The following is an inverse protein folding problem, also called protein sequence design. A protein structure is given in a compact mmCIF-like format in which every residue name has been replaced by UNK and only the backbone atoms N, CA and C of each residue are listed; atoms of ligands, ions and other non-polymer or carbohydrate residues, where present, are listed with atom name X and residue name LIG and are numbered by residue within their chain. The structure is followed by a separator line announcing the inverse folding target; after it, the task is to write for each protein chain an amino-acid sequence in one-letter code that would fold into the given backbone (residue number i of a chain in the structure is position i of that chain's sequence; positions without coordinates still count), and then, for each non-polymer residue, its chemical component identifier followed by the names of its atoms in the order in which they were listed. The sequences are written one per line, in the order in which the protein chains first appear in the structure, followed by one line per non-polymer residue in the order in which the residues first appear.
data_IF_450546070326
#
_entry.id   IF_450546070326
#
_cell.length_a   1.000
_cell.length_b   1.000
_cell.length_c   1.000
_cell.angle_alpha   90.00
_cell.angle_beta   90.00
_cell.angle_gamma   90.00
#
_symmetry.space_group_name_H-M   'P 1'
#
loop_
_entity.id
_entity.type
_entity.pdbx_description
1 polymer ?
#
# COMPACT_ATOMS: atom_id res chain seq x y z
N UNK A 1 -10.26 16.17 0.79
CA UNK A 1 -8.72 16.34 1.56
C UNK A 1 -9.28 14.60 2.71
N UNK A 2 -8.22 14.03 2.76
CA UNK A 2 -7.94 12.98 3.66
C UNK A 2 -8.18 13.51 4.93
N UNK A 3 -9.20 12.31 5.70
CA UNK A 3 -9.25 12.63 7.21
C UNK A 3 -7.95 12.13 7.66
N UNK A 4 -7.73 12.70 8.98
CA UNK A 4 -6.64 12.31 10.03
C UNK A 4 -6.23 10.87 9.93
N UNK A 5 -7.71 10.04 9.98
CA UNK A 5 -7.76 8.26 9.98
C UNK A 5 -7.34 7.79 8.85
N UNK A 6 -7.28 8.01 7.86
CA UNK A 6 -6.78 7.71 6.62
C UNK A 6 -5.41 8.30 6.02
N UNK A 7 -4.72 9.26 6.90
CA UNK A 7 -2.99 9.43 6.71
C UNK A 7 -2.79 8.85 7.39
N UNK A 8 -3.23 8.43 8.82
CA UNK A 8 -2.81 7.81 9.81
C UNK A 8 -2.47 5.91 9.31
N UNK A 9 -3.71 5.75 8.25
CA UNK A 9 -3.84 4.45 8.29
C UNK A 9 -3.03 4.16 6.46
N UNK A 10 -2.79 5.34 5.81
CA UNK A 10 -1.64 5.14 5.03
C UNK A 10 -0.18 5.10 5.46
N UNK A 11 -0.20 5.81 6.29
CA UNK A 11 1.34 5.57 7.19
C UNK A 11 1.67 4.40 7.89
N UNK A 12 0.29 3.68 8.05
CA UNK A 12 0.91 2.01 9.01
C UNK A 12 0.89 0.98 7.65
N UNK A 13 0.09 1.38 6.28
CA UNK A 13 1.04 0.56 5.42
C UNK A 13 1.96 0.72 4.87
N UNK A 14 2.14 1.91 4.67
CA UNK A 14 3.71 2.26 4.46
C UNK A 14 4.73 1.44 5.23
N UNK A 15 4.58 1.64 6.76
CA UNK A 15 5.37 1.12 7.83
C UNK A 15 5.29 -0.62 7.20
N UNK A 16 4.19 -1.02 7.29
CA UNK A 16 4.16 -2.69 7.09
C UNK A 16 5.15 -3.19 5.85
N UNK A 17 4.74 -2.26 4.57
CA UNK A 17 5.02 -2.87 2.88
C UNK A 17 6.79 -2.16 3.30
N UNK A 18 7.30 -1.33 3.82
CA UNK A 18 9.00 -1.35 4.36
C UNK A 18 9.48 -2.76 5.22
N UNK A 19 8.65 -3.39 6.01
CA UNK A 19 9.30 -3.94 7.20
C UNK A 19 8.79 -5.50 6.00
N UNK A 20 8.06 -5.61 5.34
CA UNK A 20 7.88 -6.50 4.35
C UNK A 20 8.78 -6.58 3.32
N UNK A 21 9.75 -5.44 2.77
CA UNK A 21 10.99 -5.28 2.05
C UNK A 21 12.12 -5.34 2.49
N UNK A 22 12.21 -5.21 3.65
CA UNK A 22 13.27 -5.52 4.90
C UNK A 22 13.51 -7.38 4.59
N UNK A 23 12.38 -7.92 5.25
CA UNK A 23 12.17 -9.62 5.19
C UNK A 23 12.42 -9.89 4.32
N UNK A 24 12.19 -9.60 2.78
CA UNK A 24 12.31 -9.71 1.05
C UNK A 24 13.23 -9.17 0.52
N UNK A 25 14.86 -8.91 0.81
CA UNK A 25 15.53 -8.41 0.12
C UNK A 25 15.89 -8.19 -1.38
N UNK A 26 15.02 -9.37 -1.75
CA UNK A 26 15.37 -9.71 -3.00
C UNK A 26 14.08 -8.99 -3.90
N UNK A 27 12.97 -8.84 -3.27
CA UNK A 27 11.54 -8.31 -3.63
C UNK A 27 12.03 -6.71 -4.22
N UNK A 28 11.64 -6.35 -5.66
CA UNK A 28 11.86 -4.78 -5.66
C UNK A 28 10.11 -4.34 -5.77
N UNK A 29 9.01 -5.54 -6.17
CA UNK A 29 7.90 -5.07 -6.48
C UNK A 29 7.37 -5.97 -5.82
N UNK A 30 5.89 -5.35 -5.47
CA UNK A 30 5.28 -6.97 -5.29
C UNK A 30 3.70 -5.88 -5.30
N UNK A 31 2.48 -6.49 -5.57
CA UNK A 31 0.74 -6.57 -5.93
C UNK A 31 0.35 -6.02 -4.84
N UNK A 32 -0.17 -4.82 -4.41
CA UNK A 32 -0.71 -4.51 -3.40
C UNK A 32 -1.63 -5.43 -2.61
N UNK A 33 -2.83 -5.95 -3.50
CA UNK A 33 -3.63 -6.94 -3.13
C UNK A 33 -3.12 -8.72 -2.52
N UNK A 34 -1.57 -8.79 -3.00
CA UNK A 34 -1.07 -9.60 -2.24
C UNK A 34 -0.23 -9.74 -0.86
N UNK A 35 0.02 -8.24 -0.54
CA UNK A 35 0.15 -7.85 1.04
C UNK A 35 -1.45 -7.65 1.76
N UNK A 36 -2.56 -7.68 1.06
CA UNK A 36 -3.98 -8.13 2.19
C UNK A 36 -3.96 -8.31 3.10
N UNK A 37 -3.33 -9.75 3.02
CA UNK A 37 -3.45 -10.67 4.34
C UNK A 37 -2.75 -10.04 5.63
N UNK A 38 -1.61 -10.00 5.02
CA UNK A 38 -0.57 -9.08 6.28
C UNK A 38 -1.23 -7.78 6.89
N UNK A 39 -2.36 -7.10 5.94
CA UNK A 39 -2.57 -6.02 6.71
C UNK A 39 -4.25 -5.92 7.34
N UNK A 40 -4.46 -7.44 7.48
CA UNK A 40 -5.83 -7.72 8.25
C UNK A 40 -4.64 -8.22 9.19
N UNK A 41 -4.11 -8.85 9.37
CA UNK A 41 -3.08 -9.51 10.46
C UNK A 41 -2.61 -8.62 11.04
N UNK A 42 -2.19 -7.32 10.78
CA UNK A 42 -1.55 -5.96 11.51
C UNK A 42 -3.11 -5.27 11.97
N UNK A 43 -4.11 -5.42 11.91
CA UNK A 43 -5.25 -5.01 11.89
C UNK A 43 -5.52 -3.53 10.91
N UNK A 44 -5.09 -3.16 9.98
CA UNK A 44 -5.13 -2.10 9.04
C UNK A 44 -6.38 -2.31 8.43
N UNK A 45 -6.68 -3.50 8.06
CA UNK A 45 -8.52 -3.66 7.37
C UNK A 45 -8.95 -4.56 8.53
N UNK A 46 -10.04 -4.54 8.71
CA UNK A 46 -10.76 -5.68 9.25
C UNK A 46 -11.05 -7.05 8.29
N UNK A 47 -11.06 -6.68 7.21
CA UNK A 47 -10.79 -8.25 6.51
C UNK A 47 -10.77 -7.75 5.30
N UNK A 48 -10.01 -9.16 4.23
CA UNK A 48 -9.90 -8.77 3.03
C UNK A 48 -11.64 -9.69 2.50
N UNK A 49 -11.97 -9.01 1.52
CA UNK A 49 -12.91 -9.43 0.50
C UNK A 49 -12.55 -9.10 -0.87
N UNK A 50 -13.15 -10.02 -2.21
CA UNK A 50 -12.75 -9.49 -3.78
C UNK A 50 -11.40 -9.33 -3.76
N UNK A 51 -10.44 -10.15 -3.20
CA UNK A 51 -8.75 -10.01 -3.88
C UNK A 51 -8.56 -8.38 -3.44
N UNK A 52 -8.82 -8.03 -2.29
CA UNK A 52 -7.95 -6.89 -2.05
C UNK A 52 -8.55 -6.02 -2.31
N UNK A 53 -10.08 -6.23 -2.91
CA UNK A 53 -10.78 -4.37 -2.68
C UNK A 53 -10.53 -3.75 -1.42
N UNK A 54 -10.53 -3.63 -0.78
CA UNK A 54 -10.61 -2.84 0.73
C UNK A 54 -9.29 -1.89 0.35
N UNK A 55 -8.19 -2.62 0.17
CA UNK A 55 -7.44 -1.95 -0.24
C UNK A 55 -6.80 -1.52 -1.54
N UNK A 56 -7.19 -1.34 -2.43
CA UNK A 56 -7.50 -0.98 -3.77
C UNK A 56 -8.13 0.10 -3.40
N UNK A 57 -9.46 0.45 -3.23
CA UNK A 57 -10.60 1.34 -2.70
C UNK A 57 -9.79 2.42 -2.00
N UNK A 58 -9.08 2.03 -0.45
CA UNK A 58 -8.12 3.24 -0.12
C UNK A 58 -7.30 3.70 -1.34
N UNK A 59 -6.82 3.06 -1.94
CA UNK A 59 -5.41 3.68 -2.37
C UNK A 59 -5.87 4.69 -3.91
N UNK A 60 -7.10 4.28 -4.06
CA UNK A 60 -7.93 5.21 -5.45
C UNK A 60 -8.12 6.46 -4.58
N UNK A 61 -8.53 6.60 -3.36
CA UNK A 61 -8.54 7.56 -2.33
C UNK A 61 -7.93 8.21 -2.20
N UNK A 62 -6.66 7.80 -2.20
CA UNK A 62 -5.29 8.18 -1.65
C UNK A 62 -4.95 9.30 -3.08
N UNK A 63 -4.88 8.17 -4.06
CA UNK A 63 -4.71 9.41 -5.64
C UNK A 63 -5.92 10.21 -5.60
N UNK A 64 -7.30 9.99 -5.33
CA UNK A 64 -7.97 11.06 -6.04
C UNK A 64 -7.61 12.04 -5.36
N UNK A 65 -6.79 11.75 -3.70
CA UNK A 65 -6.59 12.90 -2.83
C UNK A 65 -5.30 13.50 -3.04
N UNK A 66 -4.57 13.49 -4.19
CA UNK A 66 -3.25 13.92 -4.67
C UNK A 66 -1.96 13.98 -3.49
N UNK A 67 -2.32 12.54 -2.81
CA UNK A 67 -1.89 12.17 -1.16
C UNK A 67 -0.81 11.07 -1.16
N UNK A 68 -0.17 10.19 -2.63
CA UNK A 68 0.81 9.98 -2.79
C UNK A 68 2.29 9.79 -2.08
N UNK A 69 1.92 10.91 -1.94
CA UNK A 69 3.71 11.38 -1.11
C UNK A 69 3.56 10.72 -0.09
N UNK A 70 2.20 10.77 0.93
CA UNK A 70 2.25 10.21 2.27
C UNK A 70 2.94 8.71 2.51
N UNK A 71 3.14 7.71 1.61
CA UNK A 71 4.20 6.73 0.97
C UNK A 71 5.33 7.24 0.96
N UNK A 72 6.11 7.53 2.08
CA UNK A 72 7.78 8.12 2.29
C UNK A 72 8.51 6.71 2.20
N UNK A 73 7.99 5.44 2.60
CA UNK A 73 9.35 4.06 2.35
C UNK A 73 9.28 3.38 1.75
N UNK A 74 8.42 3.42 1.05
CA UNK A 74 7.88 2.66 -0.11
C UNK A 74 7.05 3.76 -1.61
N UNK A 75 7.32 3.27 -2.64
CA UNK A 75 6.98 3.96 -3.88
C UNK A 75 5.39 3.44 -4.32
N UNK A 76 4.66 3.79 -4.59
CA UNK A 76 3.46 3.43 -5.18
C UNK A 76 2.98 3.39 -6.17
N UNK A 77 2.93 2.61 -7.30
CA UNK A 77 2.88 3.02 -8.47
C UNK A 77 1.16 1.92 -9.04
N UNK A 78 0.36 2.51 -10.13
CA UNK A 78 -0.59 2.05 -10.65
C UNK A 78 -0.46 1.77 -11.88
N UNK A 79 -0.25 0.69 -12.58
CA UNK A 79 -0.18 -0.18 -13.71
C UNK A 79 -1.56 0.67 -14.79
N UNK A 80 -1.03 1.46 -15.81
CA UNK A 80 -2.12 1.69 -16.67
C UNK A 80 -2.94 0.87 -17.36
N UNK A 81 -2.33 -0.48 -17.84
CA UNK A 81 -2.88 -1.28 -18.57
C UNK A 81 -3.65 -2.28 -17.64
N UNK A 82 -3.49 -2.79 -16.74
CA UNK A 82 -4.34 -3.56 -15.85
C UNK A 82 -5.00 -2.97 -14.70
N UNK A 83 -4.29 -2.06 -14.39
CA UNK A 83 -5.25 -0.80 -13.33
C UNK A 83 -4.51 -1.28 -11.61
N UNK A 84 -3.56 -2.31 -12.02
CA UNK A 84 -2.93 -2.77 -10.63
C UNK A 84 -2.14 -1.64 -9.96
N UNK A 85 -2.30 -2.10 -8.22
CA UNK A 85 -1.33 -1.47 -7.51
C UNK A 85 -0.01 -2.47 -6.86
N UNK A 86 0.72 -1.09 -6.95
CA UNK A 86 2.14 -2.27 -6.71
C UNK A 86 2.61 -1.27 -5.60
N UNK A 87 3.67 -2.18 -4.53
CA UNK A 87 4.51 -1.52 -3.61
C UNK A 87 5.76 -1.47 -4.44
N UNK A 88 6.62 -0.27 -4.42
CA UNK A 88 7.82 -0.85 -4.96
C UNK A 88 8.93 -0.21 -4.02
N UNK A 89 9.94 -1.32 -3.88
CA UNK A 89 10.80 -0.53 -2.65
C UNK A 89 11.59 0.53 -3.55
N UNK A 90 11.88 1.40 -2.19
CA UNK A 90 12.11 2.80 -2.54
C UNK A 90 13.90 1.99 -2.18
N UNK A 91 14.97 1.91 -3.15
CA UNK A 91 16.09 1.72 -3.54
C UNK A 91 17.15 3.16 -2.44
N UNK A 92 17.86 2.73 -1.52
CA UNK A 92 18.95 3.90 -0.59
C UNK A 92 19.58 4.53 -2.00
N UNK A 93 18.91 5.61 -2.48
CA UNK A 93 19.63 6.27 -3.09
C UNK A 93 21.00 7.24 -2.43
#
# INVERSE_FOLDING_TARGET
MLSEYNIQKASSIDQIVFDYFKLNPKLKEIQAKDLMEIFVEQKVFSKDYKEGLPLRDFLKKVEESDSLDLFKKSKLVRNEENRYWFFERRGNK
#
